data_IF_205272234718
#
_entry.id   IF_205272234718
#
_cell.length_a   1.000
_cell.length_b   1.000
_cell.length_c   1.000
_cell.angle_alpha   90.00
_cell.angle_beta   90.00
_cell.angle_gamma   90.00
#
_symmetry.space_group_name_H-M   'P 1'
#
loop_
_entity.id
_entity.type
_entity.pdbx_description
1 polymer ?
#
# COMPACT_ATOMS: atom_id res chain seq x y z
N UNK A 1 -27.82 -28.96 -49.11
CA UNK A 1 -27.93 -30.47 -48.88
C UNK A 1 -27.36 -30.68 -47.67
N UNK A 2 -28.41 -30.97 -46.78
CA UNK A 2 -28.66 -32.33 -45.85
C UNK A 2 -27.00 -32.62 -44.79
N UNK A 3 -28.44 -31.32 -43.43
CA UNK A 3 -28.68 -31.98 -42.22
C UNK A 3 -28.01 -33.91 -41.76
N UNK A 4 -27.55 -33.66 -40.44
CA UNK A 4 -27.70 -34.91 -39.38
C UNK A 4 -27.78 -34.63 -38.27
N UNK A 5 -28.92 -34.17 -37.29
CA UNK A 5 -28.93 -34.18 -36.16
C UNK A 5 -28.93 -35.68 -35.64
N UNK A 6 -28.33 -35.73 -34.42
CA UNK A 6 -27.85 -37.17 -33.42
C UNK A 6 -28.80 -36.32 -31.84
N UNK A 7 -29.64 -36.79 -31.58
CA UNK A 7 -30.43 -37.00 -30.39
C UNK A 7 -29.73 -37.61 -29.80
N UNK A 8 -29.45 -37.68 -28.31
CA UNK A 8 -28.62 -38.74 -27.44
C UNK A 8 -30.15 -38.44 -26.48
N UNK A 9 -30.50 -39.31 -26.19
CA UNK A 9 -31.87 -39.57 -25.12
C UNK A 9 -30.39 -39.71 -23.89
N UNK A 10 -30.76 -39.02 -22.45
CA UNK A 10 -29.86 -39.69 -21.49
C UNK A 10 -31.55 -40.04 -20.60
N UNK A 11 -31.39 -41.26 -20.20
CA UNK A 11 -32.53 -41.57 -19.49
C UNK A 11 -32.08 -40.77 -17.68
N UNK A 12 -33.07 -40.17 -17.25
CA UNK A 12 -32.62 -39.74 -15.66
C UNK A 12 -32.81 -41.43 -14.61
N UNK A 13 -31.87 -41.10 -13.91
CA UNK A 13 -31.97 -42.54 -12.81
C UNK A 13 -31.32 -41.44 -11.21
N UNK A 14 -32.64 -41.03 -10.66
CA UNK A 14 -32.90 -40.45 -9.75
C UNK A 14 -32.83 -41.46 -8.61
N UNK A 15 -31.34 -41.45 -7.78
CA UNK A 15 -30.62 -42.15 -6.66
C UNK A 15 -31.46 -41.42 -5.71
N UNK A 16 -32.07 -41.67 -4.76
CA UNK A 16 -32.88 -40.72 -3.53
C UNK A 16 -31.26 -41.55 -2.37
N UNK A 17 -30.31 -40.75 -2.13
CA UNK A 17 -29.55 -40.94 -0.83
C UNK A 17 -30.59 -40.39 0.26
N UNK A 18 -30.80 -41.63 0.73
CA UNK A 18 -30.90 -40.79 2.66
C UNK A 18 -29.76 -40.48 3.11
N UNK A 19 -30.03 -39.42 3.72
CA UNK A 19 -29.09 -39.03 4.61
C UNK A 19 -29.68 -39.05 5.75
N UNK A 20 -28.73 -40.20 6.82
CA UNK A 20 -29.18 -40.10 8.31
C UNK A 20 -28.48 -38.84 9.01
N UNK A 21 -29.65 -38.59 9.55
CA UNK A 21 -29.43 -37.52 10.81
C UNK A 21 -28.96 -38.17 12.01
N UNK A 22 -27.58 -37.51 11.94
CA UNK A 22 -26.94 -37.67 12.92
C UNK A 22 -27.26 -36.76 13.98
N UNK A 23 -27.78 -37.14 15.01
CA UNK A 23 -27.74 -36.34 16.08
C UNK A 23 -26.20 -35.68 16.87
N UNK A 24 -26.70 -34.56 16.96
CA UNK A 24 -25.48 -33.64 17.78
C UNK A 24 -25.15 -34.32 18.82
N UNK A 25 -24.05 -35.14 19.29
CA UNK A 25 -23.69 -35.63 20.53
C UNK A 25 -22.98 -34.72 20.99
N UNK A 26 -22.94 -34.34 21.89
CA UNK A 26 -22.34 -32.95 23.06
C UNK A 26 -20.55 -33.10 23.41
N UNK A 27 -20.21 -34.14 22.43
CA UNK A 27 -18.66 -34.21 22.85
C UNK A 27 -18.06 -32.55 22.26
N UNK A 28 -17.32 -32.58 23.34
CA UNK A 28 -16.39 -31.49 23.31
C UNK A 28 -15.26 -31.39 21.72
N UNK A 29 -15.28 -30.46 21.21
CA UNK A 29 -14.67 -30.34 20.40
C UNK A 29 -13.00 -31.00 20.69
N UNK A 30 -12.34 -31.64 20.34
CA UNK A 30 -11.24 -32.23 21.00
C UNK A 30 -10.22 -31.50 20.40
N UNK A 31 -9.11 -31.13 21.35
CA UNK A 31 -7.96 -30.14 20.83
C UNK A 31 -7.33 -30.47 19.98
N UNK A 32 -7.60 -30.93 19.06
CA UNK A 32 -6.46 -31.34 17.82
C UNK A 32 -5.77 -30.34 17.64
N UNK A 33 -4.42 -30.77 18.50
CA UNK A 33 -3.20 -29.97 18.33
C UNK A 33 -2.66 -29.92 16.31
N UNK A 34 -3.03 -28.99 15.83
CA UNK A 34 -3.10 -28.60 14.82
C UNK A 34 -1.42 -29.15 14.13
N UNK A 35 -1.41 -30.07 13.88
CA UNK A 35 0.13 -30.50 12.92
C UNK A 35 0.76 -29.79 11.95
N UNK A 36 1.41 -28.74 11.83
CA UNK A 36 1.99 -28.11 10.92
C UNK A 36 1.52 -28.66 9.06
N UNK A 37 1.26 -30.22 8.97
CA UNK A 37 1.11 -30.93 8.04
C UNK A 37 -0.11 -30.77 7.40
N UNK A 38 -1.11 -29.99 8.06
CA UNK A 38 -2.40 -29.72 7.49
C UNK A 38 -3.17 -28.57 7.72
N UNK A 39 -2.10 -27.18 7.82
CA UNK A 39 -2.18 -26.03 8.03
C UNK A 39 -2.16 -25.79 6.65
N UNK A 40 -3.66 -24.92 6.68
CA UNK A 40 -3.74 -24.35 5.22
C UNK A 40 -2.85 -22.77 5.26
N UNK A 41 -2.61 -21.95 3.97
CA UNK A 41 -1.44 -21.40 4.10
C UNK A 41 -2.10 -19.71 4.68
N UNK A 42 -3.80 -19.92 4.67
CA UNK A 42 -4.66 -18.81 5.30
C UNK A 42 -4.52 -19.13 6.91
N UNK A 43 -4.59 -20.09 7.21
CA UNK A 43 -4.53 -19.97 8.74
C UNK A 43 -3.40 -19.67 9.13
N UNK A 44 -2.24 -20.71 8.43
CA UNK A 44 -0.85 -20.11 8.91
C UNK A 44 -0.53 -18.47 8.90
N UNK A 45 -0.73 -17.71 7.91
CA UNK A 45 -1.26 -16.23 7.93
C UNK A 45 -1.72 -15.94 8.93
N UNK A 46 -3.06 -16.18 9.57
CA UNK A 46 -3.97 -15.38 10.30
C UNK A 46 -2.75 -16.28 11.76
N UNK A 47 -2.09 -17.13 11.78
CA UNK A 47 -1.32 -17.47 13.22
C UNK A 47 -0.10 -16.88 13.28
N UNK A 48 0.36 -16.46 12.08
CA UNK A 48 1.82 -15.83 12.01
C UNK A 48 0.91 -13.82 12.31
N UNK A 49 0.48 -13.75 11.67
CA UNK A 49 -0.45 -12.70 12.19
C UNK A 49 -0.72 -12.51 13.90
N UNK A 50 -1.09 -13.24 13.90
CA UNK A 50 -1.84 -13.02 15.66
C UNK A 50 -0.13 -13.21 16.62
N UNK A 51 0.61 -13.80 16.60
CA UNK A 51 2.43 -13.92 17.08
C UNK A 51 3.03 -12.58 17.16
N UNK A 52 2.44 -12.37 15.63
CA UNK A 52 3.18 -10.94 15.50
C UNK A 52 2.85 -9.74 16.38
N UNK A 53 1.47 -9.78 16.47
CA UNK A 53 1.06 -8.45 16.71
C UNK A 53 0.87 -9.04 18.67
N UNK A 54 1.15 -9.81 18.92
CA UNK A 54 1.58 -10.70 20.11
C UNK A 54 2.73 -10.15 20.53
N UNK A 55 3.62 -9.73 19.73
CA UNK A 55 4.94 -9.96 19.74
C UNK A 55 6.06 -10.78 20.09
N UNK A 56 5.74 -11.79 19.62
CA UNK A 56 6.35 -13.20 19.54
C UNK A 56 6.99 -13.37 18.22
N UNK A 57 7.48 -12.08 17.61
CA UNK A 57 7.67 -11.82 16.08
C UNK A 57 8.60 -13.10 15.76
N UNK A 58 9.45 -13.71 16.34
CA UNK A 58 10.04 -14.91 16.50
C UNK A 58 8.97 -16.26 15.67
N UNK A 59 8.26 -16.17 15.97
CA UNK A 59 7.50 -17.56 16.11
C UNK A 59 6.13 -17.08 15.20
N UNK A 60 5.80 -15.72 14.99
CA UNK A 60 5.29 -15.27 13.43
C UNK A 60 6.21 -15.74 11.91
N UNK A 61 7.33 -15.44 12.24
CA UNK A 61 7.97 -15.69 10.73
C UNK A 61 7.98 -16.98 10.14
N UNK A 62 8.06 -18.00 11.08
CA UNK A 62 7.83 -18.98 10.51
C UNK A 62 6.34 -19.62 9.87
N UNK A 63 5.41 -18.88 10.44
CA UNK A 63 4.37 -19.18 10.23
C UNK A 63 4.35 -18.08 9.11
N UNK A 64 4.61 -16.98 8.94
CA UNK A 64 4.38 -16.34 8.12
C UNK A 64 5.39 -16.86 6.54
N UNK A 65 5.99 -17.38 6.63
CA UNK A 65 6.95 -18.00 5.75
C UNK A 65 6.34 -19.20 5.06
N UNK A 66 6.01 -20.06 6.02
CA UNK A 66 5.17 -21.11 5.09
C UNK A 66 3.55 -20.13 4.64
N UNK A 67 3.35 -19.60 4.97
CA UNK A 67 2.18 -18.51 4.63
C UNK A 67 2.27 -18.59 3.07
N UNK A 68 3.87 -17.56 3.22
CA UNK A 68 3.87 -16.95 1.89
C UNK A 68 4.78 -18.22 0.65
N UNK A 69 5.30 -19.31 0.96
CA UNK A 69 5.76 -20.63 0.44
C UNK A 69 4.38 -21.03 -0.55
N UNK A 70 3.21 -21.13 0.46
CA UNK A 70 1.93 -21.98 -0.18
C UNK A 70 0.85 -20.41 -0.74
N UNK A 71 1.66 -19.69 -1.50
CA UNK A 71 0.79 -18.55 -2.13
C UNK A 71 -0.07 -17.49 -1.12
N UNK A 72 0.61 -16.70 -0.03
CA UNK A 72 -0.22 -15.91 0.99
C UNK A 72 0.57 -14.30 0.20
N UNK A 73 0.01 -13.46 -0.78
CA UNK A 73 0.98 -12.01 -0.67
C UNK A 73 0.88 -11.56 -0.04
N UNK A 74 -0.09 -11.60 0.86
CA UNK A 74 -0.04 -10.45 2.44
C UNK A 74 1.47 -11.32 3.36
N UNK A 75 1.27 -12.49 3.04
CA UNK A 75 2.75 -12.93 4.08
C UNK A 75 4.21 -12.88 3.60
N UNK A 76 3.96 -12.96 2.23
CA UNK A 76 5.61 -12.65 1.38
C UNK A 76 5.59 -10.79 2.00
N UNK A 77 4.79 -10.08 1.64
CA UNK A 77 4.79 -8.81 1.62
C UNK A 77 4.97 -8.28 3.05
N UNK A 78 4.45 -8.84 4.01
CA UNK A 78 4.69 -8.77 5.62
C UNK A 78 6.17 -9.31 5.96
N UNK A 79 6.44 -10.61 5.38
CA UNK A 79 7.92 -10.62 6.08
C UNK A 79 8.91 -9.76 4.77
N UNK A 80 9.14 -9.48 3.68
CA UNK A 80 9.53 -8.02 3.13
C UNK A 80 9.55 -7.35 4.38
N UNK A 81 8.32 -6.28 4.69
CA UNK A 81 8.42 -5.66 5.67
C UNK A 81 9.37 -5.64 6.76
N UNK A 82 9.59 -7.17 7.42
CA UNK A 82 9.79 -7.42 8.56
C UNK A 82 11.56 -7.62 8.57
N UNK A 83 11.82 -7.87 7.33
CA UNK A 83 13.42 -7.90 6.73
C UNK A 83 13.99 -6.82 6.49
N UNK A 84 13.19 -5.75 5.61
CA UNK A 84 13.78 -4.14 5.77
C UNK A 84 13.92 -3.32 6.86
N UNK A 85 12.77 -3.53 7.97
CA UNK A 85 13.17 -2.89 8.97
C UNK A 85 13.78 -3.62 9.79
N UNK A 86 14.09 -4.45 10.14
CA UNK A 86 14.87 -5.68 10.66
C UNK A 86 14.00 -5.87 11.50
N UNK A 87 12.59 -5.70 11.65
CA UNK A 87 11.42 -6.57 13.06
C UNK A 87 11.13 -7.86 13.32
N UNK A 88 12.20 -7.87 14.26
CA UNK A 88 11.69 -9.34 14.97
C UNK A 88 12.73 -10.77 14.06
N UNK A 89 13.56 -9.73 13.07
CA UNK A 89 14.65 -10.62 12.22
C UNK A 89 15.71 -9.53 12.19
N UNK A 90 17.22 -10.04 11.78
CA UNK A 90 18.02 -9.34 11.56
C UNK A 90 17.69 -8.11 9.94
N UNK A 91 17.98 -7.15 10.04
CA UNK A 91 18.32 -6.32 8.74
C UNK A 91 18.62 -6.79 7.52
N UNK A 92 18.16 -6.93 6.54
CA UNK A 92 18.30 -7.77 5.40
C UNK A 92 18.00 -7.15 4.04
N UNK A 93 18.12 -5.92 3.21
CA UNK A 93 17.00 -5.86 1.98
C UNK A 93 17.18 -6.47 0.84
N UNK A 94 18.38 -7.37 0.88
CA UNK A 94 18.19 -8.57 -0.29
C UNK A 94 17.01 -9.28 -0.20
N UNK A 95 17.00 -10.22 1.34
CA UNK A 95 15.63 -10.86 1.14
C UNK A 95 14.14 -9.95 1.04
N UNK A 96 14.18 -8.82 1.66
CA UNK A 96 13.12 -7.89 1.52
C UNK A 96 12.70 -7.76 -0.04
N UNK A 97 14.09 -7.57 -0.89
CA UNK A 97 13.91 -7.47 -2.56
C UNK A 97 13.22 -8.82 -2.69
N UNK A 98 13.89 -9.84 -2.12
CA UNK A 98 13.47 -11.19 -2.85
C UNK A 98 11.63 -11.26 -2.51
N UNK A 99 11.00 -11.06 -0.98
CA UNK A 99 9.97 -11.41 -0.72
C UNK A 99 9.18 -10.08 -1.77
N UNK A 100 9.57 -9.00 -1.54
CA UNK A 100 8.64 -7.95 -2.59
C UNK A 100 8.17 -8.38 -4.06
N UNK A 101 9.64 -9.00 -4.47
CA UNK A 101 10.13 -9.37 -5.69
C UNK A 101 8.93 -10.80 -6.08
N UNK A 102 8.87 -11.30 -5.03
CA UNK A 102 7.74 -12.63 -5.30
C UNK A 102 6.53 -12.41 -5.24
N UNK A 103 5.55 -10.70 -4.37
CA UNK A 103 4.72 -10.60 -4.65
C UNK A 103 3.99 -10.25 -5.99
N UNK A 104 5.34 -9.16 -6.74
CA UNK A 104 4.82 -9.05 -7.59
C UNK A 104 4.63 -9.56 -8.87
N UNK A 105 5.51 -10.98 -9.04
CA UNK A 105 6.13 -11.81 -9.57
C UNK A 105 4.38 -12.31 -9.98
N UNK A 106 4.39 -12.89 -8.82
CA UNK A 106 2.62 -13.93 -8.90
C UNK A 106 1.60 -13.45 -8.49
N UNK A 107 1.53 -12.03 -8.71
CA UNK A 107 0.30 -11.12 -8.42
C UNK A 107 0.33 -9.80 -8.59
N UNK A 108 1.32 -9.72 -9.40
CA UNK A 108 1.71 -8.05 -10.24
C UNK A 108 0.32 -7.86 -11.38
N UNK A 109 -0.54 -8.83 -11.78
CA UNK A 109 -1.67 -8.30 -12.57
C UNK A 109 -2.70 -8.68 -12.16
N UNK A 110 -2.86 -8.68 -10.62
CA UNK A 110 -4.29 -8.44 -9.87
C UNK A 110 -4.92 -7.73 -9.78
N UNK A 111 -6.49 -7.39 -9.82
CA UNK A 111 -7.22 -6.67 -9.95
C UNK A 111 -6.77 -5.46 -8.66
N UNK A 112 -6.53 -4.66 -9.25
CA UNK A 112 -6.96 -3.28 -8.28
C UNK A 112 -7.90 -2.68 -7.12
N UNK A 113 -9.17 -3.69 -7.74
CA UNK A 113 -10.12 -3.99 -6.69
C UNK A 113 -10.16 -5.12 -5.87
N UNK A 114 -9.19 -5.96 -6.15
CA UNK A 114 -9.04 -6.97 -5.13
C UNK A 114 -8.40 -6.81 -3.67
N UNK A 115 -9.24 -7.26 -2.68
CA UNK A 115 -8.35 -7.06 -1.19
C UNK A 115 -6.84 -7.82 -1.58
N UNK A 116 -6.54 -8.33 -2.34
CA UNK A 116 -4.79 -8.36 -2.51
C UNK A 116 -3.94 -7.03 -2.97
N UNK A 117 -4.50 -6.29 -3.75
CA UNK A 117 -4.00 -5.36 -4.67
C UNK A 117 -3.13 -4.13 -3.81
N UNK A 118 -3.65 -4.26 -2.36
CA UNK A 118 -2.54 -3.08 -1.63
C UNK A 118 -1.81 -3.32 -1.23
N UNK A 119 -1.38 -4.34 -0.91
CA UNK A 119 -0.12 -5.50 -0.68
C UNK A 119 0.71 -5.41 -2.03
N UNK A 120 0.01 -5.54 -3.06
CA UNK A 120 1.23 -5.89 -4.02
C UNK A 120 1.18 -4.64 -4.72
N UNK A 121 0.35 -3.75 -4.45
CA UNK A 121 0.97 -2.02 -5.19
C UNK A 121 2.10 -1.81 -3.87
N UNK A 122 1.83 -2.10 -2.88
CA UNK A 122 2.88 -1.36 -1.88
C UNK A 122 4.32 -2.33 -1.78
N UNK A 123 4.39 -3.30 -3.00
CA UNK A 123 5.49 -4.25 -2.98
C UNK A 123 6.06 -3.78 -4.20
N UNK A 124 5.27 -3.55 -5.31
CA UNK A 124 5.56 -2.24 -6.52
C UNK A 124 6.42 -1.48 -5.88
N UNK A 125 5.75 -0.72 -4.59
CA UNK A 125 6.41 0.65 -4.61
C UNK A 125 8.21 0.59 -3.75
N UNK A 126 8.15 -0.78 -2.88
CA UNK A 126 9.30 -0.70 -2.02
C UNK A 126 10.30 -1.73 -3.46
N UNK A 127 10.01 -2.33 -4.22
CA UNK A 127 10.84 -3.03 -5.77
C UNK A 127 11.06 -1.21 -6.29
N UNK A 128 10.37 -0.40 -6.18
CA UNK A 128 10.46 0.88 -7.27
C UNK A 128 11.72 1.80 -6.28
N UNK A 129 11.93 1.43 -5.23
CA UNK A 129 12.98 2.35 -3.65
C UNK A 129 14.15 2.03 -4.01
N UNK A 130 13.95 0.22 -3.88
CA UNK A 130 15.21 -0.71 -4.03
C UNK A 130 16.30 -0.46 -5.70
N UNK A 131 15.12 -0.36 -6.75
CA UNK A 131 15.77 0.63 -7.77
C UNK A 131 16.28 1.55 -7.76
N UNK A 132 15.79 2.80 -6.80
CA UNK A 132 16.28 3.89 -7.23
C UNK A 132 17.99 4.08 -6.66
N UNK A 133 17.84 3.01 -5.03
CA UNK A 133 19.04 3.28 -4.77
C UNK A 133 20.01 2.23 -5.06
N UNK A 134 19.28 1.10 -5.75
CA UNK A 134 20.90 -0.41 -5.38
C UNK A 134 20.45 -1.12 -4.01
N UNK A 135 20.86 -2.15 -3.69
CA UNK A 135 21.85 -2.93 -2.31
C UNK A 135 22.70 -2.77 -2.65
N UNK A 136 23.56 -2.62 -1.67
CA UNK A 136 24.94 -2.70 -1.26
C UNK A 136 24.91 -3.70 -1.01
N UNK A 137 26.43 -4.29 -2.06
CA UNK A 137 27.06 -5.89 -1.84
C UNK A 137 25.87 -6.98 -2.68
N UNK A 138 25.05 -6.33 -3.21
CA UNK A 138 24.27 -7.47 -4.42
C UNK A 138 24.14 -6.95 -5.97
N UNK A 139 23.52 -8.23 -5.94
CA UNK A 139 23.39 -7.82 -8.19
C UNK A 139 22.33 -6.62 -8.11
N UNK A 140 21.59 -6.22 -7.30
CA UNK A 140 20.42 -5.24 -7.28
C UNK A 140 21.10 -4.10 -7.27
N UNK A 141 21.20 -3.40 -8.58
CA UNK A 141 22.18 -2.32 -9.00
C UNK A 141 20.71 -1.02 -8.81
N UNK A 142 21.39 0.22 -8.67
CA UNK A 142 20.50 1.20 -8.86
C UNK A 142 20.23 1.58 -10.42
N UNK A 143 18.97 1.67 -10.94
CA UNK A 143 18.11 1.44 -12.17
C UNK A 143 17.20 2.77 -12.13
N UNK A 144 17.46 4.05 -11.92
CA UNK A 144 16.51 4.79 -12.28
C UNK A 144 15.30 4.72 -12.87
N UNK A 145 15.56 3.95 -14.12
CA UNK A 145 14.83 3.95 -15.35
C UNK A 145 13.61 3.13 -14.96
N UNK A 146 14.43 1.88 -14.18
CA UNK A 146 12.95 0.49 -14.15
C UNK A 146 12.48 1.22 -12.97
N UNK A 147 12.97 1.78 -11.93
CA UNK A 147 12.19 2.80 -11.34
C UNK A 147 11.00 3.37 -11.17
N UNK A 148 11.15 4.41 -12.13
CA UNK A 148 9.98 4.72 -12.65
C UNK A 148 9.24 4.04 -13.56
N UNK A 149 9.71 3.30 -13.90
CA UNK A 149 8.31 2.08 -15.19
C UNK A 149 7.84 1.12 -13.71
N UNK A 150 8.14 0.93 -12.93
CA UNK A 150 7.28 0.27 -11.73
C UNK A 150 6.61 1.02 -10.70
N UNK A 151 6.86 2.64 -10.26
CA UNK A 151 6.47 3.26 -9.67
C UNK A 151 5.39 3.85 -11.15
N UNK A 152 5.20 4.14 -12.04
CA UNK A 152 4.08 4.12 -13.16
C UNK A 152 3.16 3.36 -13.34
N UNK A 153 3.34 2.20 -13.21
CA UNK A 153 2.54 0.76 -13.29
C UNK A 153 1.72 0.99 -11.36
N UNK A 154 2.25 0.98 -10.58
CA UNK A 154 1.86 1.27 -9.18
C UNK A 154 0.75 2.34 -9.04
N UNK A 155 0.99 3.74 -9.86
CA UNK A 155 0.86 4.77 -9.70
C UNK A 155 -0.45 4.80 -10.68
N UNK A 156 -0.41 3.61 -11.43
CA UNK A 156 -1.60 4.51 -13.15
C UNK A 156 -2.55 2.70 -12.18
N UNK A 157 -1.93 2.18 -12.40
CA UNK A 157 -2.82 0.79 -12.36
C UNK A 157 -3.52 0.58 -11.09
N UNK A 158 -2.89 0.70 -9.85
CA UNK A 158 -3.21 0.63 -8.70
C UNK A 158 -3.94 1.85 -8.37
N UNK A 159 -3.38 3.15 -8.64
CA UNK A 159 -3.71 4.44 -8.30
C UNK A 159 -2.65 4.14 -6.70
N UNK A 160 -1.75 3.62 -6.61
CA UNK A 160 -0.88 3.96 -4.97
C UNK A 160 -0.64 5.09 -4.68
N UNK A 161 -0.90 5.70 -3.60
CA UNK A 161 -0.95 7.26 -3.60
C UNK A 161 0.80 7.54 -3.29
N UNK A 162 1.76 6.72 -2.36
CA UNK A 162 3.03 6.72 -2.43
C UNK A 162 3.68 6.43 -3.94
N UNK A 163 3.26 5.48 -4.78
CA UNK A 163 4.21 5.42 -6.19
C UNK A 163 3.63 6.70 -6.80
N UNK A 164 2.46 7.64 -6.73
CA UNK A 164 2.50 8.90 -7.98
C UNK A 164 3.06 10.22 -6.56
N UNK A 165 3.32 9.42 -5.12
CA UNK A 165 4.27 10.86 -4.61
C UNK A 165 5.99 10.14 -5.22
N UNK A 166 6.07 8.90 -5.63
CA UNK A 166 7.39 9.11 -6.13
C UNK A 166 7.91 9.81 -7.41
N UNK A 167 6.65 9.33 -8.09
CA UNK A 167 6.87 9.70 -9.40
C UNK A 167 6.95 11.33 -9.51
N UNK A 168 6.47 11.90 -8.34
CA UNK A 168 6.53 13.80 -8.32
C UNK A 168 7.63 14.07 -7.92
N UNK A 169 8.43 13.33 -7.39
CA UNK A 169 9.63 13.90 -7.05
C UNK A 169 10.83 13.66 -8.38
N UNK A 170 10.21 12.08 -8.92
CA UNK A 170 11.23 12.21 -10.06
C UNK A 170 10.98 12.76 -10.88
N UNK A 171 9.70 13.50 -11.35
CA UNK A 171 9.40 14.47 -12.38
C UNK A 171 9.87 16.47 -11.79
N UNK A 172 10.14 16.22 -10.79
CA UNK A 172 10.62 17.69 -10.19
C UNK A 172 11.25 17.90 -10.58
N UNK A 173 12.61 17.19 -10.64
CA UNK A 173 14.01 17.43 -10.84
C UNK A 173 14.13 18.03 -12.40
N UNK A 174 12.80 17.65 -13.76
CA UNK A 174 12.89 18.37 -15.10
C UNK A 174 11.57 18.73 -15.62
N UNK A 175 10.38 18.57 -14.09
CA UNK A 175 9.05 19.15 -15.02
C UNK A 175 8.25 19.12 -13.85
N UNK A 176 8.49 20.06 -13.85
CA UNK A 176 7.30 20.85 -12.73
C UNK A 176 5.91 20.40 -12.77
N UNK A 177 5.14 20.41 -14.09
CA UNK A 177 4.25 20.69 -14.49
C UNK A 177 3.68 18.63 -14.07
N UNK A 178 4.39 18.40 -14.56
CA UNK A 178 4.31 16.55 -14.47
C UNK A 178 4.57 16.37 -13.18
N UNK A 179 5.75 16.70 -12.00
CA UNK A 179 5.46 17.32 -10.68
C UNK A 179 4.06 17.15 -9.99
N UNK A 180 3.31 18.45 -10.57
CA UNK A 180 1.95 18.58 -10.12
C UNK A 180 0.62 17.64 -10.35
N UNK A 181 1.12 17.15 -11.01
CA UNK A 181 -0.16 15.91 -11.72
C UNK A 181 -0.14 15.22 -10.87
N UNK A 182 1.17 14.46 -10.88
CA UNK A 182 1.47 13.24 -9.72
C UNK A 182 1.46 13.53 -8.48
N UNK A 183 1.96 14.64 -7.83
CA UNK A 183 1.60 15.19 -6.19
C UNK A 183 0.32 15.28 -5.91
N UNK A 184 -0.14 16.32 -6.73
CA UNK A 184 -1.92 16.27 -6.93
C UNK A 184 -2.68 15.03 -6.57
N UNK A 185 -3.00 13.92 -7.16
CA UNK A 185 -2.85 12.41 -6.86
C UNK A 185 -2.97 12.10 -6.00
N UNK A 186 -1.63 11.85 -5.45
CA UNK A 186 -1.13 11.67 -3.97
C UNK A 186 -2.02 12.52 -2.85
N UNK A 187 -1.64 13.83 -3.07
CA UNK A 187 -2.11 14.80 -2.06
C UNK A 187 -3.75 14.43 -1.99
N UNK A 188 -4.55 14.44 -3.11
CA UNK A 188 -5.91 14.00 -2.76
C UNK A 188 -6.54 12.59 -2.00
N UNK A 189 -5.45 11.58 -1.90
CA UNK A 189 -5.86 10.23 -0.72
C UNK A 189 -5.26 10.43 0.14
N UNK A 190 -4.62 12.44 0.62
CA UNK A 190 -4.36 12.19 2.01
C UNK A 190 -2.82 12.22 2.04
N UNK A 191 -2.38 12.10 1.19
CA UNK A 191 -0.27 11.56 1.18
C UNK A 191 0.56 13.30 1.41
N UNK A 192 0.99 12.78 2.97
CA UNK A 192 1.21 14.33 3.45
C UNK A 192 2.03 14.88 3.14
N UNK A 193 3.56 14.13 2.47
CA UNK A 193 4.14 14.30 1.68
C UNK A 193 4.21 14.99 0.18
N UNK A 194 3.31 14.48 -0.62
CA UNK A 194 2.84 14.86 -1.33
C UNK A 194 2.00 16.30 -1.43
N UNK A 195 1.20 16.31 -0.46
CA UNK A 195 0.37 17.53 -0.35
C UNK A 195 1.96 18.65 0.14
N UNK A 196 2.47 18.38 0.97
CA UNK A 196 3.76 19.49 0.99
C UNK A 196 4.49 19.91 0.07
N UNK A 197 4.84 18.86 -1.00
CA UNK A 197 5.41 19.31 -2.17
C UNK A 197 4.78 19.97 -3.34
N UNK A 198 3.59 19.10 -3.09
CA UNK A 198 2.70 19.91 -4.14
C UNK A 198 2.52 21.70 -4.04
N UNK A 199 2.49 21.62 -2.62
CA UNK A 199 2.09 23.16 -1.98
C UNK A 199 3.69 23.99 -2.32
N UNK A 200 4.86 23.14 -2.03
CA UNK A 200 5.85 24.23 -2.58
C UNK A 200 6.15 24.25 -3.90
N UNK A 201 5.74 23.34 -4.77
CA UNK A 201 5.89 23.13 -6.03
C UNK A 201 5.07 24.30 -6.58
N UNK A 202 3.83 24.24 -6.37
CA UNK A 202 2.85 25.36 -6.63
C UNK A 202 2.65 26.59 -6.49
N UNK A 203 3.79 26.91 -5.45
CA UNK A 203 4.29 28.09 -5.25
C UNK A 203 5.29 28.86 -5.34
N UNK A 204 6.19 28.15 -6.14
CA UNK A 204 6.74 28.31 -6.94
C UNK A 204 7.34 28.18 -8.46
N UNK A 205 5.96 27.38 -8.78
CA UNK A 205 5.50 27.98 -10.21
C UNK A 205 4.92 28.72 -10.63
N UNK A 206 5.63 29.70 -11.73
CA UNK A 206 5.35 31.23 -12.06
C UNK A 206 4.98 31.96 -11.07
N UNK A 207 5.31 33.39 -11.63
CA UNK A 207 4.36 34.31 -10.56
C UNK A 207 3.08 34.79 -10.50
N UNK A 208 2.06 33.64 -10.27
CA UNK A 208 0.68 33.56 -10.30
C UNK A 208 0.21 33.67 -8.63
N UNK A 209 -0.22 34.96 -8.28
CA UNK A 209 -1.05 34.76 -7.12
C UNK A 209 -1.71 33.63 -6.55
N UNK A 210 -2.34 33.28 -7.79
CA UNK A 210 -3.31 31.85 -7.39
C UNK A 210 -2.59 30.87 -7.07
N UNK A 211 -1.31 30.16 -7.80
CA UNK A 211 -0.70 29.17 -7.52
C UNK A 211 -0.02 29.08 -6.17
N UNK A 212 0.46 30.56 -5.31
CA UNK A 212 0.87 31.00 -4.27
C UNK A 212 -0.38 31.03 -3.05
N UNK A 213 -1.56 31.09 -3.51
CA UNK A 213 -2.46 30.56 -2.26
C UNK A 213 -2.92 29.60 -2.42
N UNK A 214 -2.72 28.91 -3.41
CA UNK A 214 -2.87 27.23 -3.65
C UNK A 214 -1.87 26.48 -2.77
N UNK A 215 -0.60 26.89 -3.29
CA UNK A 215 0.87 26.19 -2.45
C UNK A 215 0.48 26.52 -1.31
N UNK A 216 0.36 27.41 -0.55
CA UNK A 216 0.13 27.76 0.57
C UNK A 216 -0.78 26.98 1.23
N UNK A 217 -1.93 26.87 0.96
CA UNK A 217 -3.05 26.29 1.12
C UNK A 217 -2.42 24.66 1.58
N UNK A 218 -1.78 24.06 0.56
CA UNK A 218 -1.54 22.76 0.72
C UNK A 218 -0.44 22.65 1.48
N UNK A 219 0.36 23.02 1.68
CA UNK A 219 1.29 23.68 3.23
C UNK A 219 0.43 23.24 4.38
N UNK A 220 -0.87 23.86 4.23
CA UNK A 220 -1.49 24.21 5.18
C UNK A 220 -2.11 22.96 5.99
N UNK A 221 -2.52 22.25 4.61
CA UNK A 221 -2.70 20.91 5.19
C UNK A 221 -2.24 20.01 5.41
N UNK A 222 -1.19 19.92 4.96
CA UNK A 222 -0.38 18.88 5.23
C UNK A 222 0.31 18.94 6.14
N UNK A 223 0.41 20.54 7.41
CA UNK A 223 1.25 20.92 8.37
C UNK A 223 -0.30 20.09 9.30
N UNK A 224 -1.26 20.39 9.20
CA UNK A 224 -2.80 19.71 9.82
C UNK A 224 -2.86 18.30 10.21
N UNK A 225 -2.25 17.71 8.37
CA UNK A 225 -2.31 16.20 9.18
C UNK A 225 -1.02 15.90 9.42
N UNK A 226 0.22 16.26 9.30
CA UNK A 226 1.41 15.67 9.89
C UNK A 226 1.19 15.97 11.63
N UNK A 227 0.72 17.16 12.22
CA UNK A 227 0.63 17.08 13.65
C UNK A 227 -0.93 15.95 14.10
N UNK A 228 -1.71 15.67 13.33
CA UNK A 228 -2.19 14.19 13.94
C UNK A 228 -2.32 12.92 14.06
N UNK A 229 -0.83 13.02 12.42
CA UNK A 229 -0.01 11.89 13.12
C UNK A 229 1.00 11.53 13.69
N UNK A 230 1.30 12.64 14.22
CA UNK A 230 2.69 12.62 15.41
C UNK A 230 3.81 13.16 14.19
N UNK A 231 4.69 14.25 14.82
CA UNK A 231 5.52 15.01 14.30
C UNK A 231 6.64 14.06 13.84
N UNK A 232 6.92 12.75 14.24
CA UNK A 232 8.15 12.21 14.37
C UNK A 232 8.96 12.61 12.99
N UNK A 233 8.98 11.70 11.57
CA UNK A 233 9.68 11.81 10.10
C UNK A 233 9.34 13.10 9.80
N UNK A 234 7.92 13.65 9.91
CA UNK A 234 7.08 14.27 9.40
C UNK A 234 7.39 16.26 9.73
N UNK A 235 8.44 16.24 10.44
CA UNK A 235 8.91 17.56 10.79
C UNK A 235 9.38 18.75 9.71
N UNK A 236 10.12 17.93 8.40
CA UNK A 236 10.22 19.01 7.65
C UNK A 236 8.87 20.04 6.67
N UNK A 237 7.86 18.95 6.85
CA UNK A 237 6.29 19.46 6.64
C UNK A 237 6.35 20.98 7.40
N UNK A 238 6.68 20.92 8.79
CA UNK A 238 5.96 21.68 9.56
C UNK A 238 6.91 23.03 9.13
N UNK A 239 8.56 22.79 9.12
CA UNK A 239 9.59 23.65 8.57
C UNK A 239 9.31 24.57 7.01
N UNK A 240 9.08 23.31 6.16
CA UNK A 240 8.50 23.98 4.84
C UNK A 240 7.46 24.55 5.27
N UNK A 241 6.45 24.35 5.72
CA UNK A 241 5.35 25.33 6.30
C UNK A 241 5.52 27.08 6.41
N UNK A 242 6.46 26.55 7.18
CA UNK A 242 6.42 28.11 8.32
C UNK A 242 7.17 28.80 7.28
N UNK A 243 8.37 28.09 6.38
CA UNK A 243 9.46 28.82 5.85
C UNK A 243 8.65 29.69 4.98
N UNK A 244 7.27 28.97 4.03
CA UNK A 244 6.40 29.36 2.65
C UNK A 244 5.49 30.47 3.59
N UNK A 245 5.15 30.13 4.33
CA UNK A 245 4.33 31.04 5.68
C UNK A 245 5.16 32.51 5.55
N UNK A 246 6.32 32.56 6.15
CA UNK A 246 6.79 33.55 6.14
C UNK A 246 7.33 34.23 5.09
N UNK A 247 7.78 34.00 3.51
CA UNK A 247 7.86 34.41 2.45
C UNK A 247 6.10 35.17 1.86
N UNK A 248 5.08 34.96 2.26
CA UNK A 248 3.56 35.08 1.67
C UNK A 248 3.19 36.67 2.29
N UNK A 249 2.50 36.71 1.81
CA UNK A 249 1.88 38.23 1.70
C UNK A 249 0.94 38.14 2.59
N UNK A 250 0.22 38.91 3.29
CA UNK A 250 -1.06 39.13 4.97
C UNK A 250 -2.55 38.07 3.70
N UNK A 251 -2.24 38.97 2.72
CA UNK A 251 -3.48 38.56 1.64
C UNK A 251 -3.68 36.87 0.96
N UNK A 252 -2.60 36.55 0.95
CA UNK A 252 -1.82 35.20 0.04
C UNK A 252 -2.21 34.16 1.93
N UNK A 253 -1.42 34.82 2.83
CA UNK A 253 -2.27 34.04 4.13
C UNK A 253 -3.44 33.70 4.51
N UNK A 254 -4.23 34.48 4.29
CA UNK A 254 -5.56 34.96 4.41
C UNK A 254 -6.54 34.20 3.61
N UNK A 255 -5.84 34.21 2.21
CA UNK A 255 -6.66 33.36 1.50
C UNK A 255 -6.16 31.75 1.89
N UNK A 256 -5.32 31.54 1.58
CA UNK A 256 -5.22 30.23 2.06
C UNK A 256 -5.41 29.29 3.18
N UNK A 257 -5.18 30.44 4.92
CA UNK A 257 -6.05 29.76 5.32
C UNK A 257 -7.31 29.17 5.34
N UNK A 258 -8.32 29.87 4.94
CA UNK A 258 -9.92 30.06 3.98
C UNK A 258 -9.90 28.84 3.30
N UNK A 259 -9.20 28.63 2.58
CA UNK A 259 -9.01 27.21 1.64
C UNK A 259 -8.72 25.99 1.99
N UNK A 260 -7.77 25.96 2.77
CA UNK A 260 -7.57 24.72 3.70
C UNK A 260 -8.40 24.52 4.73
N UNK A 261 -9.31 25.32 5.57
CA UNK A 261 -10.40 25.33 5.98
C UNK A 261 -11.51 24.83 5.56
N UNK A 262 -11.92 25.25 4.36
CA UNK A 262 -13.09 24.68 3.71
C UNK A 262 -12.41 23.62 2.82
N UNK A 263 -11.11 22.76 2.69
CA UNK A 263 -11.24 21.61 1.82
C UNK A 263 -11.17 21.02 3.28
N UNK A 264 -10.06 20.77 4.22
CA UNK A 264 -10.23 19.72 4.96
C UNK A 264 -12.21 19.61 5.48
N UNK A 265 -12.48 20.62 5.73
CA UNK A 265 -14.18 20.17 6.21
C UNK A 265 -15.03 19.56 4.97
N UNK A 266 -14.39 19.65 3.93
CA UNK A 266 -14.92 18.35 3.11
C UNK A 266 -14.42 17.25 2.63
N UNK A 267 -13.07 17.35 2.97
CA UNK A 267 -12.59 15.72 2.42
C UNK A 267 -11.89 15.13 3.82
N UNK A 268 -12.33 15.47 5.30
CA UNK A 268 -11.44 14.92 6.10
C UNK A 268 -12.43 13.29 6.33
N UNK A 269 -13.40 13.11 6.01
CA UNK A 269 -14.15 11.33 6.07
C UNK A 269 -13.37 10.77 5.12
N UNK A 270 -12.34 10.92 3.82
CA UNK A 270 -11.94 10.21 2.46
C UNK A 270 -10.71 9.79 2.58
N UNK A 271 -9.90 9.86 4.10
CA UNK A 271 -8.76 9.00 4.04
C UNK A 271 -8.48 7.33 3.82
N UNK A 272 -8.43 7.35 2.70
CA UNK A 272 -7.70 5.91 2.90
C UNK A 272 -7.33 5.00 3.56
N UNK A 273 -7.46 4.07 4.46
CA UNK A 273 -6.42 3.11 5.43
C UNK A 273 -5.50 2.90 4.64
N UNK A 274 -4.13 2.78 5.07
CA UNK A 274 -3.10 2.47 4.67
C UNK A 274 -2.81 1.04 4.36
N UNK A 275 -1.83 0.43 3.54
CA UNK A 275 -1.95 -0.72 3.31
C UNK A 275 -2.05 -1.87 4.94
N UNK A 276 -0.94 -1.34 5.58
CA UNK A 276 -0.58 -1.53 7.36
C UNK A 276 -1.82 -1.69 7.76
N UNK A 277 -2.79 -0.64 7.97
CA UNK A 277 -4.01 -0.42 8.70
C UNK A 277 -4.64 -1.75 8.13
N UNK A 278 -4.91 -1.62 6.70
CA UNK A 278 -5.87 -3.34 6.28
C UNK A 278 -5.18 -4.64 6.82
N UNK A 279 -3.91 -4.58 6.93
CA UNK A 279 -3.69 -5.75 7.53
C UNK A 279 -3.80 -6.08 8.93
N UNK A 280 -3.73 -5.23 9.98
CA UNK A 280 -4.18 -4.97 11.37
C UNK A 280 -5.73 -5.65 11.32
N UNK A 281 -6.49 -5.01 10.17
CA UNK A 281 -7.95 -5.41 10.70
C UNK A 281 -8.39 -6.70 9.81
N UNK A 282 -7.91 -6.96 8.92
CA UNK A 282 -8.02 -8.42 8.12
C UNK A 282 -7.57 -9.57 8.80
N UNK A 283 -6.88 -9.46 9.93
CA UNK A 283 -6.37 -10.27 11.23
C UNK A 283 -6.65 -10.24 12.35
N UNK A 284 -7.57 -9.23 12.45
CA UNK A 284 -8.58 -9.34 13.86
C UNK A 284 -9.86 -10.43 13.67
#
# INVERSE_FOLDING_TARGET
>A
MRMLRNLVQIAGLQLMLLVPAHAFDGTPASNEQITPDRMTASEALRLGARKYYSGDKQAALDSLRYAAENGQPMAAWKLGQMYAAGDGVAEDDYKAFEYYNQVVSLYGDESPTSPQAPFVSSAFVALGKYYMTGIKNTQVKANPARARQIFTHAASYFGDAEAQYELGQIYRENNDLMAVRWFNLAALKGHIGAQALLGETLFNLADSLENRERGLMWMTIARAHAAEEGVGDLGWVVDMQERYFSLASEDIRRSAARRADAWMAKHEPMRAPSAEALSASALR
#
